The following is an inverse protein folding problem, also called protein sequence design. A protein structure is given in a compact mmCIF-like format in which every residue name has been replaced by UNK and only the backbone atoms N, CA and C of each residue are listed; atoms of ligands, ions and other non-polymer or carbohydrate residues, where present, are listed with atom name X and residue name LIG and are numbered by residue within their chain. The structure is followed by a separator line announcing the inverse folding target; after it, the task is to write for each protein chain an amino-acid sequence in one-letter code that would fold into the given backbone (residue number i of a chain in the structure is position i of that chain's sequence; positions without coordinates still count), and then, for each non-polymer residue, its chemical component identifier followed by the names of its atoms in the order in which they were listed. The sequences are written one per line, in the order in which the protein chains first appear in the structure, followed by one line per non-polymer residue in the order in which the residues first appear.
data_IF_485115563667
#
_entry.id   IF_485115563667
#
_cell.length_a   1.000
_cell.length_b   1.000
_cell.length_c   1.000
_cell.angle_alpha   90.00
_cell.angle_beta   90.00
_cell.angle_gamma   90.00
#
_symmetry.space_group_name_H-M   'P 1'
#
loop_
_entity.id
_entity.type
_entity.pdbx_description
1 polymer ?
#
# COMPACT_ATOMS: atom_id res chain seq x y z
N UNK A 1 -13.35 -8.86 6.42
CA UNK A 1 -12.12 -9.88 7.05
C UNK A 1 -11.83 -8.85 8.08
N UNK A 2 -11.98 -9.88 9.35
CA UNK A 2 -11.47 -9.62 10.95
C UNK A 2 -10.04 -9.37 10.39
N UNK A 3 -9.82 -7.78 10.96
CA UNK A 3 -7.89 -7.91 10.87
C UNK A 3 -8.10 -8.00 12.23
N UNK A 4 -7.02 -9.27 13.12
CA UNK A 4 -6.93 -9.79 14.32
C UNK A 4 -6.56 -8.95 14.93
N UNK A 5 -7.26 -8.20 16.52
CA UNK A 5 -6.58 -7.24 17.34
C UNK A 5 -5.23 -8.10 18.22
N UNK A 6 -4.36 -7.69 17.99
CA UNK A 6 -2.84 -7.96 19.02
C UNK A 6 -3.61 -8.52 19.89
N UNK A 7 -5.20 -8.14 20.42
CA UNK A 7 -5.51 -9.03 21.74
C UNK A 7 -5.47 -10.21 22.11
N UNK A 8 -5.81 -11.25 20.75
CA UNK A 8 -6.15 -12.36 20.69
C UNK A 8 -4.71 -13.30 20.56
N UNK A 9 -3.58 -12.47 19.67
CA UNK A 9 -2.38 -13.24 20.20
C UNK A 9 -1.15 -12.30 20.04
N UNK A 10 -0.21 -11.82 21.37
CA UNK A 10 0.52 -11.03 21.10
C UNK A 10 1.96 -11.17 20.37
N UNK A 11 2.07 -12.18 20.05
CA UNK A 11 3.14 -12.56 19.03
C UNK A 11 3.31 -12.53 18.02
N UNK A 12 1.68 -12.72 17.27
CA UNK A 12 0.72 -12.36 15.79
C UNK A 12 1.59 -10.81 15.25
N UNK A 13 1.74 -10.85 14.26
CA UNK A 13 2.31 -9.55 13.41
C UNK A 13 1.77 -9.55 11.86
N UNK A 14 1.22 -7.98 11.76
CA UNK A 14 1.06 -8.02 10.40
C UNK A 14 2.53 -7.30 9.76
N UNK A 15 2.21 -7.44 8.42
CA UNK A 15 3.31 -6.49 7.36
C UNK A 15 2.81 -6.55 6.83
N UNK A 16 2.40 -5.34 6.23
CA UNK A 16 2.00 -4.31 5.10
C UNK A 16 2.90 -3.55 4.36
N UNK A 17 2.26 -3.93 3.04
CA UNK A 17 2.72 -3.10 1.97
C UNK A 17 2.52 -2.16 0.75
N UNK A 18 2.52 -1.51 0.89
CA UNK A 18 1.99 -0.22 -0.03
C UNK A 18 3.32 0.20 -0.53
N UNK A 19 2.82 1.07 -1.73
CA UNK A 19 3.87 2.15 -2.28
C UNK A 19 3.00 3.53 -2.14
N UNK A 20 4.00 4.51 -1.45
CA UNK A 20 3.31 6.29 -2.04
C UNK A 20 4.48 7.30 -2.70
N UNK A 21 3.63 8.05 -2.99
CA UNK A 21 3.95 8.88 -3.96
C UNK A 21 4.54 10.20 -2.95
N UNK A 22 5.72 10.79 -3.09
CA UNK A 22 6.11 12.56 -2.06
C UNK A 22 6.40 13.34 -3.61
N UNK A 23 5.41 14.42 -3.51
CA UNK A 23 5.44 15.32 -5.12
C UNK A 23 6.66 16.52 -3.84
N UNK A 24 7.35 17.26 -4.92
CA UNK A 24 8.38 18.31 -4.56
C UNK A 24 7.50 19.71 -4.08
N UNK A 25 6.65 19.71 -4.71
CA UNK A 25 5.56 21.09 -4.33
C UNK A 25 4.48 20.59 -3.90
N UNK A 26 4.09 21.01 -2.54
CA UNK A 26 2.73 20.71 -1.79
C UNK A 26 1.43 21.40 -2.70
N UNK A 27 1.34 21.41 -4.00
CA UNK A 27 0.14 21.77 -4.82
C UNK A 27 -1.10 21.14 -4.49
N UNK A 28 -1.14 20.89 -3.61
CA UNK A 28 -2.92 20.34 -3.51
C UNK A 28 -2.41 19.18 -3.14
N UNK A 29 -2.47 18.24 -2.24
CA UNK A 29 -3.35 16.84 -1.80
C UNK A 29 -4.27 16.22 -2.66
N UNK A 30 -3.60 15.86 -3.55
CA UNK A 30 -4.30 15.12 -4.41
C UNK A 30 -5.80 14.88 -4.16
N UNK A 31 -7.12 15.34 -3.55
CA UNK A 31 -8.11 15.11 -3.74
C UNK A 31 -8.97 14.59 -4.71
N UNK A 32 -9.43 13.19 -4.70
CA UNK A 32 -10.10 13.10 -5.66
C UNK A 32 -12.00 13.16 -6.26
N UNK A 33 -11.59 14.43 -6.39
CA UNK A 33 -13.30 15.30 -6.48
C UNK A 33 -13.85 15.05 -7.65
N UNK A 34 -13.20 14.44 -8.33
CA UNK A 34 -13.31 14.81 -10.21
C UNK A 34 -13.83 13.08 -10.62
N UNK A 35 -13.93 12.08 -10.14
CA UNK A 35 -13.33 10.84 -10.73
C UNK A 35 -14.58 10.24 -10.29
N UNK A 36 -16.01 10.85 -9.96
CA UNK A 36 -17.09 9.63 -9.64
C UNK A 36 -17.91 10.15 -10.05
N UNK A 37 -17.96 10.16 -11.57
CA UNK A 37 -19.35 10.31 -12.07
C UNK A 37 -20.32 8.76 -12.65
N UNK A 38 -21.61 9.16 -11.88
CA UNK A 38 -22.17 8.16 -11.92
C UNK A 38 -23.42 7.47 -13.30
N UNK A 39 -23.24 8.58 -14.05
CA UNK A 39 -23.48 8.94 -15.49
C UNK A 39 -22.79 9.24 -16.53
N UNK A 40 -22.34 8.24 -16.99
CA UNK A 40 -21.63 8.12 -18.53
C UNK A 40 -22.66 9.08 -19.94
N UNK A 41 -23.34 8.39 -20.14
CA UNK A 41 -24.56 8.73 -20.80
C UNK A 41 -24.88 9.91 -21.51
N UNK A 42 -24.97 10.95 -20.74
CA UNK A 42 -24.83 12.19 -21.46
C UNK A 42 -24.01 13.21 -21.38
N UNK A 43 -22.70 12.41 -20.81
CA UNK A 43 -21.23 13.22 -20.94
C UNK A 43 -20.78 13.83 -21.80
N UNK A 44 -20.59 15.47 -22.53
CA UNK A 44 -19.58 15.47 -23.54
C UNK A 44 -18.53 14.86 -23.81
N UNK A 45 -17.78 14.91 -25.03
CA UNK A 45 -16.66 13.90 -25.37
C UNK A 45 -15.07 14.77 -25.22
N UNK A 46 -15.48 16.00 -24.63
CA UNK A 46 -14.48 17.17 -24.34
C UNK A 46 -14.21 16.78 -22.78
N UNK A 47 -15.20 16.56 -21.97
CA UNK A 47 -15.25 15.37 -20.75
C UNK A 47 -14.06 14.77 -20.09
N UNK A 48 -14.61 13.72 -21.24
CA UNK A 48 -13.75 12.44 -21.41
C UNK A 48 -12.53 12.25 -21.75
N UNK A 49 -12.07 13.07 -22.29
CA UNK A 49 -11.08 12.63 -23.80
C UNK A 49 -10.11 14.29 -23.15
N UNK A 50 -9.90 15.03 -22.27
CA UNK A 50 -9.24 15.94 -21.84
C UNK A 50 -8.15 14.78 -21.66
N UNK A 51 -6.94 15.82 -22.50
CA UNK A 51 -5.85 15.15 -22.03
C UNK A 51 -5.35 15.58 -20.64
N UNK A 52 -5.27 14.80 -19.33
CA UNK A 52 -4.59 15.02 -18.45
C UNK A 52 -3.31 15.23 -18.15
N UNK A 53 -2.65 16.46 -17.88
CA UNK A 53 -1.43 16.62 -17.61
C UNK A 53 -0.98 15.04 -16.59
N UNK A 54 0.08 14.72 -17.02
CA UNK A 54 0.90 13.45 -16.72
C UNK A 54 1.68 14.17 -15.36
N UNK A 55 0.98 13.63 -14.12
CA UNK A 55 1.65 14.34 -12.84
C UNK A 55 3.14 15.26 -12.36
N UNK A 56 2.53 16.35 -11.41
CA UNK A 56 3.77 16.61 -11.09
C UNK A 56 5.04 16.19 -11.03
N UNK A 57 6.40 16.32 -11.01
CA UNK A 57 7.36 15.84 -10.76
C UNK A 57 7.53 15.39 -9.18
N UNK A 58 7.49 14.00 -9.14
CA UNK A 58 7.57 13.33 -8.04
C UNK A 58 9.03 12.82 -7.53
N UNK A 59 8.74 13.12 -6.09
CA UNK A 59 10.62 12.68 -6.22
C UNK A 59 11.29 11.53 -5.70
N UNK A 60 9.84 10.61 -5.17
CA UNK A 60 10.00 9.57 -4.59
C UNK A 60 8.67 8.40 -4.33
N UNK A 61 8.87 7.72 -5.40
CA UNK A 61 7.87 6.57 -5.27
C UNK A 61 8.49 5.03 -4.15
N UNK A 62 7.54 5.43 -2.74
CA UNK A 62 8.36 5.00 -1.51
C UNK A 62 7.48 3.30 -1.59
N UNK A 63 7.93 2.51 -2.13
CA UNK A 63 7.84 0.64 -1.44
C UNK A 63 7.95 0.54 -0.14
N UNK A 64 7.14 0.66 0.57
CA UNK A 64 7.76 0.00 2.12
C UNK A 64 7.38 -0.89 2.91
N UNK A 65 7.65 -1.76 3.29
CA UNK A 65 7.31 -3.19 4.30
C UNK A 65 6.98 -2.54 5.73
N UNK A 66 5.83 -1.91 6.05
CA UNK A 66 5.91 -1.63 7.08
C UNK A 66 4.81 -2.82 8.42
N UNK A 67 5.75 -2.77 9.64
CA UNK A 67 5.49 -3.43 10.65
C UNK A 67 5.52 -3.01 11.37
N UNK A 68 4.98 -2.99 13.24
CA UNK A 68 4.65 -2.91 14.54
C UNK A 68 6.42 -2.76 14.82
N UNK A 69 7.19 -3.73 13.98
CA UNK A 69 8.83 -3.86 14.70
C UNK A 69 9.55 -3.17 13.68
N UNK A 70 9.32 -2.14 12.91
CA UNK A 70 10.12 -1.50 12.08
C UNK A 70 9.29 -1.43 10.73
N UNK A 71 10.48 -0.84 9.66
CA UNK A 71 10.38 -0.28 8.65
C UNK A 71 11.10 -0.63 7.60
N UNK A 72 11.15 -1.20 6.26
CA UNK A 72 11.91 -1.80 5.58
C UNK A 72 11.03 -1.34 3.78
N UNK A 73 12.35 -0.78 2.93
CA UNK A 73 12.10 -0.90 1.52
C UNK A 73 12.43 -1.75 0.74
N UNK A 74 11.42 -2.41 -0.16
CA UNK A 74 11.34 -3.43 -0.71
C UNK A 74 12.58 -4.30 -1.49
N UNK A 75 13.44 -2.81 -2.13
CA UNK A 75 15.41 -3.18 -2.79
C UNK A 75 15.43 -4.62 -1.99
N UNK A 76 15.52 -4.60 -0.38
CA UNK A 76 16.00 -5.65 0.04
C UNK A 76 15.25 -6.52 0.48
N UNK A 77 13.77 -6.62 -0.19
CA UNK A 77 13.07 -8.01 -0.48
C UNK A 77 12.09 -8.40 0.69
N UNK A 78 11.15 -8.79 0.66
CA UNK A 78 9.79 -9.28 2.19
C UNK A 78 10.88 -10.05 2.84
N UNK A 79 11.65 -11.38 2.36
CA UNK A 79 11.90 -12.16 2.96
C UNK A 79 12.99 -12.04 4.30
N UNK A 80 14.28 -11.29 3.81
CA UNK A 80 15.02 -10.71 4.57
C UNK A 80 14.90 -9.31 5.48
N UNK A 81 13.76 -9.16 5.43
CA UNK A 81 12.56 -8.34 6.06
C UNK A 81 11.94 -9.28 7.44
N UNK A 82 11.30 -10.16 7.08
CA UNK A 82 10.38 -11.20 7.62
C UNK A 82 11.45 -11.86 8.89
N UNK A 83 12.37 -12.35 8.19
CA UNK A 83 13.23 -12.79 9.01
C UNK A 83 14.54 -12.04 9.88
N UNK A 84 14.41 -11.11 9.64
CA UNK A 84 15.44 -9.86 10.62
C UNK A 84 14.50 -9.72 11.68
N UNK A 85 12.91 -9.25 11.68
CA UNK A 85 12.23 -8.61 12.86
C UNK A 85 11.16 -9.73 13.70
N UNK A 86 10.63 -10.83 12.60
CA UNK A 86 9.63 -11.81 12.91
C UNK A 86 10.23 -13.13 12.53
N UNK A 87 8.88 -13.53 13.74
CA UNK A 87 9.87 -15.06 13.22
C UNK A 87 8.61 -15.92 12.62
N UNK A 88 9.43 -16.60 11.68
CA UNK A 88 8.43 -17.52 10.42
C UNK A 88 7.18 -18.16 10.93
N UNK A 89 5.95 -17.82 11.02
CA UNK A 89 4.80 -18.84 11.32
C UNK A 89 4.13 -17.99 11.95
N UNK A 90 4.36 -16.64 12.69
CA UNK A 90 3.48 -15.63 13.50
C UNK A 90 3.47 -14.42 12.60
N UNK A 91 3.56 -14.26 11.46
CA UNK A 91 3.44 -13.47 10.60
C UNK A 91 2.64 -13.42 9.22
N UNK A 92 1.64 -12.29 9.05
CA UNK A 92 0.79 -12.45 8.19
C UNK A 92 1.29 -11.29 7.05
N UNK A 93 2.05 -11.53 5.79
CA UNK A 93 2.06 -10.74 4.99
C UNK A 93 0.84 -10.18 4.28
N UNK A 94 0.68 -9.23 3.80
CA UNK A 94 -0.37 -7.90 3.36
C UNK A 94 0.30 -7.32 2.20
N UNK A 95 -0.06 -7.94 0.87
CA UNK A 95 0.41 -6.98 -0.23
C UNK A 95 -0.47 -6.52 -0.68
N UNK A 96 -0.13 -5.10 -1.56
CA UNK A 96 -1.28 -4.45 -2.69
C UNK A 96 -1.97 -5.48 -3.45
N UNK A 97 -3.01 -4.81 -4.24
CA UNK A 97 -3.68 -5.29 -5.12
C UNK A 97 -2.86 -5.52 -6.39
N UNK A 98 -1.88 -5.18 -6.56
CA UNK A 98 -0.62 -4.74 -7.71
C UNK A 98 -0.52 -6.37 -8.00
N UNK A 99 -1.01 -6.86 -9.64
CA UNK A 99 -0.75 -8.26 -9.72
C UNK A 99 0.36 -8.39 -10.18
N UNK A 100 1.61 -7.97 -9.94
CA UNK A 100 3.11 -8.47 -9.52
C UNK A 100 2.90 -9.44 -7.86
N UNK A 101 2.15 -8.86 -7.31
CA UNK A 101 2.38 -9.73 -5.62
C UNK A 101 1.84 -10.74 -5.85
N UNK A 102 0.61 -10.82 -6.66
CA UNK A 102 -0.05 -12.42 -6.91
C UNK A 102 0.31 -13.13 -8.22
N UNK A 103 1.30 -12.59 -9.19
CA UNK A 103 2.14 -13.66 -10.09
C UNK A 103 2.32 -15.10 -8.91
N UNK A 104 2.23 -16.05 -10.31
CA UNK A 104 2.29 -17.48 -9.51
C UNK A 104 3.93 -17.63 -9.02
N UNK A 105 4.46 -17.16 -10.05
CA UNK A 105 6.35 -17.29 -9.09
C UNK A 105 6.54 -16.37 -7.86
N UNK A 106 5.81 -15.23 -7.59
CA UNK A 106 6.01 -14.38 -6.18
C UNK A 106 4.96 -15.54 -5.10
N UNK A 107 3.94 -15.95 -5.24
CA UNK A 107 3.06 -16.86 -4.62
C UNK A 107 3.49 -18.18 -4.26
N UNK A 108 3.81 -18.86 -5.43
CA UNK A 108 5.21 -20.33 -4.97
C UNK A 108 6.07 -19.72 -3.97
N UNK A 109 7.11 -18.63 -4.53
CA UNK A 109 8.13 -18.44 -3.47
C UNK A 109 7.25 -17.85 -1.93
N UNK A 110 6.56 -17.32 -1.77
CA UNK A 110 6.06 -17.00 -0.36
C UNK A 110 5.74 -18.46 0.25
N UNK A 111 5.43 -19.55 -0.57
CA UNK A 111 5.12 -20.86 0.28
C UNK A 111 6.10 -21.29 0.45
N UNK A 112 6.90 -21.91 -0.23
CA UNK A 112 8.22 -22.28 -0.54
C UNK A 112 9.33 -22.05 0.78
N UNK A 113 9.23 -20.03 1.14
CA UNK A 113 9.42 -19.86 2.47
C UNK A 113 8.47 -20.11 3.60
N UNK A 114 7.18 -20.48 3.68
CA UNK A 114 6.21 -20.60 4.53
C UNK A 114 5.76 -19.61 5.10
N UNK A 115 5.48 -18.58 4.62
CA UNK A 115 5.08 -16.84 4.96
C UNK A 115 3.66 -17.06 4.51
N UNK A 116 2.67 -16.93 5.36
CA UNK A 116 1.15 -16.44 5.15
C UNK A 116 1.33 -15.45 4.74
N UNK A 117 0.44 -14.92 3.41
CA UNK A 117 -0.14 -14.09 3.07
C UNK A 117 -1.27 -13.94 2.76
N UNK A 118 -2.07 -12.21 2.18
CA UNK A 118 -3.44 -12.05 2.30
C UNK A 118 -3.23 -12.55 0.76
N UNK A 119 -4.74 -13.55 0.25
CA UNK A 119 -4.98 -13.72 -1.14
C UNK A 119 -5.54 -12.56 -1.50
N UNK A 120 -5.70 -13.00 -2.71
CA UNK A 120 -6.10 -11.93 -3.67
C UNK A 120 -7.57 -11.55 -3.51
N UNK A 121 -8.19 -12.70 -3.39
CA UNK A 121 -9.83 -12.96 -3.41
C UNK A 121 -10.15 -12.16 -2.34
N UNK A 122 -9.51 -12.29 -0.92
CA UNK A 122 -9.71 -11.73 0.47
C UNK A 122 -9.29 -10.42 1.12
N UNK A 123 -8.32 -9.78 -0.02
CA UNK A 123 -8.18 -8.62 -0.33
C UNK A 123 -8.96 -7.79 -0.97
N UNK A 124 -9.71 -6.77 -0.67
CA UNK A 124 -11.27 -5.93 -0.60
C UNK A 124 -10.15 -4.71 -1.82
N UNK A 125 -10.99 -4.40 -2.63
CA UNK A 125 -10.43 -3.22 -4.11
C UNK A 125 -10.99 -2.19 -3.17
N UNK A 126 -10.33 -1.23 -3.70
CA UNK A 126 -10.87 0.40 -3.19
C UNK A 126 -11.04 0.71 -2.18
N UNK A 127 -10.33 -0.13 -0.89
CA UNK A 127 -11.06 0.38 0.58
C UNK A 127 -9.18 0.76 1.24
N UNK A 128 -9.23 1.70 0.90
CA UNK A 128 -7.87 2.31 1.67
C UNK A 128 -7.68 2.51 3.03
N UNK A 129 -9.08 3.11 3.47
CA UNK A 129 -9.16 2.77 4.65
C UNK A 129 -9.30 2.02 5.80
N UNK A 130 -9.20 0.49 5.35
CA UNK A 130 -9.15 -0.55 6.11
C UNK A 130 -7.29 -0.73 6.07
N UNK A 131 -6.99 -0.55 5.27
CA UNK A 131 -5.42 -0.94 5.52
C UNK A 131 -4.52 0.50 6.43
N UNK A 132 -4.38 -0.26 7.59
CA UNK A 132 -3.71 -0.18 8.66
C UNK A 132 -2.23 1.23 7.35
N UNK A 133 -1.73 0.77 6.85
CA UNK A 133 -0.41 1.07 6.53
C UNK A 133 -0.89 2.49 5.91
N UNK A 134 -2.44 3.14 5.07
CA UNK A 134 -2.21 4.35 4.72
C UNK A 134 -2.08 5.52 6.17
N UNK A 135 -2.55 5.19 7.36
CA UNK A 135 -2.58 5.66 8.39
C UNK A 135 -1.57 6.09 8.80
N UNK A 136 0.06 5.37 8.36
CA UNK A 136 1.04 5.07 8.54
C UNK A 136 1.58 6.41 7.33
N UNK A 137 1.27 6.11 6.34
CA UNK A 137 1.63 6.71 5.04
C UNK A 137 1.15 8.44 5.42
N UNK A 138 -0.11 8.34 6.03
CA UNK A 138 -0.50 9.65 6.05
C UNK A 138 0.39 10.70 6.91
N UNK A 139 0.71 9.91 8.31
CA UNK A 139 1.12 10.65 9.11
C UNK A 139 3.17 10.81 8.94
N UNK A 140 3.42 9.92 7.86
CA UNK A 140 4.42 9.63 6.95
C UNK A 140 4.89 11.79 6.07
N UNK A 141 3.78 11.20 5.24
CA UNK A 141 3.64 12.80 4.84
C UNK A 141 3.65 13.82 5.59
N UNK A 142 2.77 13.63 6.68
CA UNK A 142 2.47 14.85 7.59
C UNK A 142 3.80 15.26 8.44
N UNK A 143 4.41 14.74 8.33
CA UNK A 143 6.09 15.12 8.85
C UNK A 143 6.73 15.28 7.82
N UNK A 144 7.07 15.05 6.66
CA UNK A 144 7.91 15.31 5.16
C UNK A 144 7.27 16.50 5.12
N UNK A 145 6.04 17.40 5.24
CA UNK A 145 5.63 18.07 4.63
C UNK A 145 5.44 19.35 5.83
N UNK A 146 5.88 19.10 7.16
CA UNK A 146 5.74 19.87 7.89
C UNK A 146 6.03 21.21 8.16
N UNK A 147 7.52 21.00 7.11
CA UNK A 147 8.26 22.07 7.46
C UNK A 147 8.30 23.05 5.91
N UNK A 148 7.22 22.66 4.91
CA UNK A 148 7.20 23.41 3.69
C UNK A 148 8.29 22.98 2.59
N UNK A 149 8.04 22.18 2.84
CA UNK A 149 9.15 21.37 1.58
C UNK A 149 8.14 21.06 0.51
#
# INVERSE_FOLDING_TARGET
MKIPNRTENPNFSWILNDESYFTLSHGKINRNDIFYLSYIAPTPASTNYTPVKKFEPKLLGLLNLVSERGISYEKRGVIPFIKKYHSVGYCKFWPDLASPHYANTVVNYLIDQNIKFVQKRENPANVPEVRQIEDFLSILKGKVYENSW
#
